data_IF_110111005162
#
_entry.id   IF_110111005162
#
_cell.length_a   1.000
_cell.length_b   1.000
_cell.length_c   1.000
_cell.angle_alpha   90.00
_cell.angle_beta   90.00
_cell.angle_gamma   90.00
#
_symmetry.space_group_name_H-M   'P 1'
#
loop_
_entity.id
_entity.type
_entity.pdbx_description
1 polymer ?
#
# COMPACT_ATOMS: atom_id res chain seq x y z
N UNK A 1 2.85 7.78 29.25
CA UNK A 1 3.11 8.16 27.64
C UNK A 1 3.81 9.87 27.61
N UNK A 2 5.33 9.27 27.63
CA UNK A 2 5.72 10.71 27.55
C UNK A 2 5.37 11.75 26.52
N UNK A 3 5.45 12.75 26.43
CA UNK A 3 5.28 13.52 25.29
C UNK A 3 6.06 13.32 24.25
N UNK A 4 7.07 12.60 24.12
CA UNK A 4 7.95 12.21 22.20
C UNK A 4 6.94 10.38 22.35
N UNK A 5 6.52 9.86 23.17
CA UNK A 5 6.04 8.85 22.37
C UNK A 5 4.68 9.05 21.55
N UNK A 6 3.56 9.92 22.33
CA UNK A 6 2.72 10.49 21.50
C UNK A 6 3.06 10.87 20.17
N UNK A 7 4.27 11.94 19.86
CA UNK A 7 4.65 12.56 18.62
C UNK A 7 4.81 11.51 18.09
N UNK A 8 5.29 10.50 17.99
CA UNK A 8 6.04 9.96 17.24
C UNK A 8 4.36 8.92 16.20
N UNK A 9 3.61 8.74 17.65
CA UNK A 9 2.79 8.01 17.73
C UNK A 9 1.41 8.49 16.18
N UNK A 10 1.82 9.76 16.23
CA UNK A 10 0.60 10.95 15.17
C UNK A 10 1.66 10.65 13.67
N UNK A 11 2.82 11.20 14.20
CA UNK A 11 3.78 11.01 12.75
C UNK A 11 3.13 9.38 12.15
N UNK A 12 3.34 8.16 13.06
CA UNK A 12 3.06 6.74 12.13
C UNK A 12 1.53 7.45 11.23
N UNK A 13 0.33 8.27 12.01
CA UNK A 13 -0.68 7.79 12.10
C UNK A 13 -0.79 8.92 10.73
N UNK A 14 -0.23 10.15 10.47
CA UNK A 14 0.15 11.09 9.30
C UNK A 14 0.73 10.07 8.22
N UNK A 15 1.91 9.85 8.15
CA UNK A 15 2.53 9.44 7.20
C UNK A 15 1.69 7.74 6.67
N UNK A 16 1.07 6.96 7.34
CA UNK A 16 0.02 6.04 7.13
C UNK A 16 -1.05 6.67 6.55
N UNK A 17 -2.06 7.43 6.77
CA UNK A 17 -3.03 7.95 5.64
C UNK A 17 -2.26 8.73 4.47
N UNK A 18 -1.19 9.18 4.63
CA UNK A 18 -0.69 9.83 2.98
C UNK A 18 -0.18 8.90 2.15
N UNK A 19 0.31 7.89 2.64
CA UNK A 19 0.89 7.27 1.78
C UNK A 19 -0.33 6.29 1.10
N UNK A 20 -1.22 5.87 2.35
CA UNK A 20 -2.75 5.31 1.88
C UNK A 20 -3.06 5.91 0.33
N UNK A 21 -3.44 7.27 0.66
CA UNK A 21 -4.09 8.39 -0.17
C UNK A 21 -3.51 8.35 -1.62
N UNK A 22 -2.08 8.45 -1.32
CA UNK A 22 -0.92 8.49 -2.71
C UNK A 22 -0.85 6.87 -3.42
N UNK A 23 -1.51 5.92 -2.74
CA UNK A 23 -1.39 4.25 -3.01
C UNK A 23 -2.94 4.81 -4.08
N UNK A 24 -3.70 5.27 -3.22
CA UNK A 24 -5.08 5.18 -4.19
C UNK A 24 -5.19 5.92 -5.32
N UNK A 25 -4.37 7.40 -5.11
CA UNK A 25 -4.64 8.61 -6.08
C UNK A 25 -3.72 7.85 -6.89
N UNK A 26 -2.68 6.64 -7.14
CA UNK A 26 -1.71 6.57 -8.07
C UNK A 26 -2.67 5.47 -9.33
N UNK A 27 -3.30 4.28 -8.63
CA UNK A 27 -4.31 3.75 -8.83
C UNK A 27 -5.53 4.80 -9.88
N UNK A 28 -6.49 5.52 -9.43
CA UNK A 28 -6.51 6.71 -10.43
C UNK A 28 -5.74 7.36 -11.12
N UNK A 29 -4.98 7.54 -11.31
CA UNK A 29 -4.32 8.50 -12.04
C UNK A 29 -3.57 7.24 -13.37
N UNK A 30 -3.43 6.47 -12.52
CA UNK A 30 -3.29 5.08 -13.93
C UNK A 30 -4.00 4.74 -14.86
N UNK A 31 -5.16 4.71 -14.13
CA UNK A 31 -6.44 4.62 -14.64
C UNK A 31 -7.23 5.50 -15.67
N UNK A 32 -6.74 6.98 -15.35
CA UNK A 32 -7.18 8.04 -16.22
C UNK A 32 -5.85 8.58 -17.01
N UNK A 33 -5.01 8.61 -16.93
CA UNK A 33 -4.21 8.68 -17.89
C UNK A 33 -3.38 7.97 -18.86
N UNK A 34 -3.78 6.95 -18.27
CA UNK A 34 -3.12 5.45 -19.09
C UNK A 34 -3.50 4.26 -19.53
N UNK A 35 -5.18 4.51 -18.94
CA UNK A 35 -6.33 3.37 -19.41
C UNK A 35 -6.71 2.02 -18.32
N UNK A 36 -7.39 1.50 -18.71
CA UNK A 36 -7.90 0.76 -17.71
C UNK A 36 -6.79 -0.67 -17.89
N UNK A 37 -6.31 -0.67 -19.09
CA UNK A 37 -5.42 -2.32 -19.29
C UNK A 37 -3.81 -2.23 -18.90
N UNK A 38 -3.39 -0.86 -18.47
CA UNK A 38 -1.90 -0.43 -18.19
C UNK A 38 -2.35 -0.40 -16.00
N UNK A 39 -3.57 0.07 -15.97
CA UNK A 39 -3.45 0.03 -14.63
C UNK A 39 -3.95 -1.46 -14.25
N UNK A 40 -4.52 -2.28 -15.10
CA UNK A 40 -4.72 -3.66 -14.64
C UNK A 40 -3.40 -4.48 -14.43
N UNK A 41 -2.83 -4.10 -15.95
CA UNK A 41 -1.42 -4.72 -16.45
C UNK A 41 -0.36 -4.45 -14.13
N UNK A 42 -0.06 -3.45 -14.54
CA UNK A 42 0.69 -2.58 -12.99
C UNK A 42 -0.07 -3.68 -11.58
N UNK A 43 -1.75 -3.36 -11.43
CA UNK A 43 -2.63 -3.92 -10.54
C UNK A 43 -2.32 -5.63 -10.50
N UNK A 44 -1.96 -6.19 -11.03
CA UNK A 44 -1.55 -7.68 -11.11
C UNK A 44 0.03 -7.91 -10.76
N UNK A 45 0.80 -7.31 -11.48
CA UNK A 45 2.16 -7.15 -10.98
C UNK A 45 2.19 -6.63 -9.85
N UNK A 46 1.83 -5.96 -9.19
CA UNK A 46 1.91 -5.08 -7.87
C UNK A 46 1.34 -6.46 -6.64
N UNK A 47 0.23 -6.64 -6.72
CA UNK A 47 -0.14 -7.98 -6.05
C UNK A 47 0.76 -9.18 -6.22
N UNK A 48 1.12 -9.76 -7.13
CA UNK A 48 2.27 -10.85 -7.74
C UNK A 48 3.45 -10.71 -6.96
N UNK A 49 4.15 -9.88 -6.87
CA UNK A 49 5.64 -9.08 -6.06
C UNK A 49 4.70 -9.32 -4.92
N UNK A 50 4.16 -8.73 -4.21
CA UNK A 50 3.90 -8.49 -2.85
C UNK A 50 3.48 -10.28 -2.33
N UNK A 51 2.56 -10.82 -3.51
CA UNK A 51 2.61 -12.40 -2.78
C UNK A 51 3.98 -12.96 -2.61
N UNK A 52 4.58 -13.40 -4.01
CA UNK A 52 5.92 -13.61 -3.71
C UNK A 52 6.77 -13.08 -2.69
N UNK A 53 7.08 -11.86 -2.09
CA UNK A 53 7.71 -11.39 -1.05
C UNK A 53 7.21 -11.92 0.36
N UNK A 54 5.51 -12.09 0.24
CA UNK A 54 4.80 -12.29 2.07
C UNK A 54 4.51 -13.38 2.13
N UNK A 55 4.20 -13.93 1.02
CA UNK A 55 2.95 -14.91 1.25
C UNK A 55 3.45 -16.09 2.03
N UNK A 56 4.38 -16.92 1.51
CA UNK A 56 4.97 -18.04 2.43
C UNK A 56 5.58 -17.67 3.71
N UNK A 57 6.55 -16.70 3.66
CA UNK A 57 7.32 -16.17 5.05
C UNK A 57 6.14 -15.90 6.31
N UNK A 58 4.86 -15.10 5.48
CA UNK A 58 4.07 -14.77 6.43
C UNK A 58 2.85 -16.22 6.53
N UNK A 59 2.88 -17.14 6.10
CA UNK A 59 1.96 -18.21 6.64
C UNK A 59 2.77 -19.30 7.52
N UNK A 60 4.33 -19.34 7.39
CA UNK A 60 5.04 -19.54 8.67
C UNK A 60 5.04 -18.74 9.76
N UNK A 61 5.10 -17.54 9.66
CA UNK A 61 5.04 -16.57 11.08
C UNK A 61 3.52 -16.61 11.70
N UNK A 62 2.29 -17.28 11.29
CA UNK A 62 1.52 -16.95 11.74
C UNK A 62 1.18 -18.29 11.96
N UNK A 63 1.55 -19.66 12.01
CA UNK A 63 1.55 -20.70 12.32
C UNK A 63 1.18 -21.60 11.36
N UNK A 64 0.31 -21.44 10.12
CA UNK A 64 -0.49 -21.78 9.73
C UNK A 64 0.24 -22.79 8.76
N UNK A 65 1.10 -23.67 8.57
CA UNK A 65 2.09 -24.09 7.77
C UNK A 65 0.94 -25.65 8.01
N UNK A 66 0.72 -25.77 8.61
CA UNK A 66 -0.01 -27.76 9.17
C UNK A 66 -1.29 -27.47 8.61
N UNK A 67 -2.11 -26.27 8.56
CA UNK A 67 -3.72 -26.16 7.76
C UNK A 67 -3.32 -26.59 6.58
N UNK A 68 -4.51 -27.32 6.61
CA UNK A 68 -5.22 -27.15 4.66
C UNK A 68 -5.45 -25.95 3.99
N UNK A 69 -4.82 -26.48 3.01
CA UNK A 69 -4.34 -25.20 1.77
C UNK A 69 -5.44 -23.89 1.80
N UNK A 70 -6.33 -24.57 1.43
CA UNK A 70 -7.59 -23.49 1.40
C UNK A 70 -8.36 -22.57 2.74
N UNK A 71 -8.06 -23.34 3.86
CA UNK A 71 -8.22 -22.73 5.15
C UNK A 71 -7.05 -21.95 5.44
N UNK A 72 -5.80 -22.28 5.44
CA UNK A 72 -4.39 -21.38 5.36
C UNK A 72 -4.27 -20.34 4.63
N UNK A 73 -4.63 -20.43 3.30
CA UNK A 73 -5.25 -19.02 2.61
C UNK A 73 -5.95 -18.33 3.29
N UNK A 74 -7.15 -18.68 3.29
CA UNK A 74 -8.26 -17.67 3.76
C UNK A 74 -8.27 -16.71 5.61
N UNK A 75 -7.29 -18.02 6.17
CA UNK A 75 -6.59 -17.49 7.60
C UNK A 75 -5.88 -16.56 7.15
N UNK A 76 -4.77 -16.53 6.65
CA UNK A 76 -3.86 -16.01 6.52
C UNK A 76 -4.05 -14.42 5.62
N UNK A 77 -4.83 -14.30 4.67
CA UNK A 77 -5.93 -13.24 4.23
C UNK A 77 -6.61 -12.42 5.55
N UNK A 78 -7.31 -13.31 6.28
CA UNK A 78 -7.80 -12.66 7.52
C UNK A 78 -6.64 -11.98 8.22
N UNK A 79 -5.88 -13.09 8.42
CA UNK A 79 -4.61 -12.08 9.84
C UNK A 79 -3.89 -10.97 9.78
N UNK A 80 -3.22 -11.08 8.05
CA UNK A 80 -2.46 -10.02 7.50
C UNK A 80 -3.25 -9.14 7.78
N UNK A 81 -4.84 -8.91 6.95
CA UNK A 81 -5.01 -7.40 6.43
C UNK A 81 -5.71 -6.86 7.42
N UNK A 82 -6.67 -7.50 8.99
CA UNK A 82 -6.32 -7.50 10.29
C UNK A 82 -5.62 -6.59 10.97
N UNK A 83 -4.32 -6.84 10.99
CA UNK A 83 -3.14 -6.26 11.63
C UNK A 83 -3.05 -4.81 10.69
N UNK A 84 -3.52 -4.67 9.45
CA UNK A 84 -3.34 -3.19 8.60
C UNK A 84 -4.58 -2.55 8.38
N UNK A 85 -5.43 -3.31 9.26
CA UNK A 85 -6.91 -1.98 9.78
C UNK A 85 -7.98 -2.42 8.94
N UNK A 86 -7.83 -3.64 7.73
CA UNK A 86 -8.41 -3.54 6.99
C UNK A 86 -9.60 -5.09 7.38
N UNK A 87 -11.09 -4.77 7.46
CA UNK A 87 -12.17 -5.48 7.81
C UNK A 87 -12.63 -6.88 6.71
N UNK A 88 -11.85 -8.09 7.28
CA UNK A 88 -11.89 -9.34 6.88
C UNK A 88 -12.55 -10.34 7.33
N UNK A 89 -13.73 -10.79 7.27
CA UNK A 89 -13.31 -12.29 7.81
C UNK A 89 -13.59 -13.72 6.70
N UNK A 90 -13.82 -14.56 7.70
CA UNK A 90 -13.15 -15.79 7.01
C UNK A 90 -14.21 -17.22 7.58
N UNK A 91 -14.52 -18.00 6.68
CA UNK A 91 -15.25 -19.45 7.17
C UNK A 91 -14.49 -20.49 6.71
N UNK A 92 -13.99 -21.75 7.41
CA UNK A 92 -13.73 -22.87 7.10
C UNK A 92 -14.97 -23.64 6.78
N UNK A 93 -15.67 -24.26 5.34
CA UNK A 93 -16.55 -25.06 5.35
C UNK A 93 -16.05 -26.33 5.32
N UNK A 94 -15.23 -26.11 4.79
CA UNK A 94 -14.30 -27.81 4.89
C UNK A 94 -12.30 -27.86 4.91
N UNK A 95 -11.87 -29.07 4.69
CA UNK A 95 -10.89 -28.68 4.60
C UNK A 95 -10.25 -28.54 2.85
N UNK A 96 -11.13 -28.75 1.97
CA UNK A 96 -10.65 -28.24 0.46
C UNK A 96 -11.44 -26.61 0.20
N UNK A 97 -12.09 -26.05 1.17
CA UNK A 97 -13.35 -24.89 0.78
C UNK A 97 -13.25 -23.72 1.91
N UNK A 98 -12.60 -23.12 1.86
CA UNK A 98 -12.70 -21.80 2.99
C UNK A 98 -12.74 -20.62 2.43
N UNK A 99 -14.03 -19.65 2.86
CA UNK A 99 -14.88 -18.49 2.13
C UNK A 99 -14.13 -17.51 2.95
N UNK A 100 -13.58 -16.10 2.46
CA UNK A 100 -13.36 -14.66 2.66
C UNK A 100 -14.25 -13.99 2.01
N UNK A 101 -14.42 -12.90 2.91
CA UNK A 101 -15.13 -11.40 2.59
C UNK A 101 -14.28 -10.29 3.78
N UNK A 102 -14.02 -9.35 2.42
CA UNK A 102 -13.97 -7.93 2.67
C UNK A 102 -14.55 -7.29 2.34
N UNK A 103 -15.00 -6.71 3.48
CA UNK A 103 -15.70 -5.91 3.92
C UNK A 103 -15.47 -4.41 3.60
N UNK A 104 -16.99 -3.60 3.08
CA UNK A 104 -16.56 -1.78 3.09
C UNK A 104 -16.29 -1.42 4.47
N UNK A 105 -15.34 -0.58 4.04
CA UNK A 105 -14.68 0.57 3.13
C UNK A 105 -13.32 -0.37 2.78
N UNK A 106 -13.13 -0.39 1.45
CA UNK A 106 -12.53 -1.09 0.45
C UNK A 106 -10.87 -0.33 0.52
N UNK A 107 -10.30 -1.03 1.71
CA UNK A 107 -9.05 -0.41 1.89
C UNK A 107 -8.05 0.49 0.80
N UNK A 108 -7.94 -0.93 -0.04
CA UNK A 108 -6.99 0.04 -1.53
C UNK A 108 -7.99 1.08 -2.68
N UNK A 109 -9.40 1.11 -1.97
CA UNK A 109 -10.30 1.21 -3.21
C UNK A 109 -10.53 2.84 -2.42
N UNK A 110 -10.21 3.21 -1.54
CA UNK A 110 -11.01 3.89 -0.07
C UNK A 110 -11.77 5.46 -0.91
N UNK A 111 -12.79 5.56 -0.10
CA UNK A 111 -13.59 6.42 -0.59
C UNK A 111 -14.66 6.47 -1.64
N UNK A 112 -14.43 7.71 -2.40
CA UNK A 112 -15.24 8.15 -3.43
C UNK A 112 -14.04 7.36 -4.49
N UNK A 113 -12.95 6.73 -4.30
CA UNK A 113 -12.54 6.03 -5.32
C UNK A 113 -12.76 4.75 -5.92
N UNK A 114 -13.76 4.05 -5.10
CA UNK A 114 -14.51 3.01 -5.47
C UNK A 114 -15.59 3.41 -6.77
N UNK A 115 -15.90 4.77 -6.86
CA UNK A 115 -16.92 4.65 -8.26
C UNK A 115 -16.37 4.37 -9.33
N UNK A 116 -14.62 5.02 -9.68
CA UNK A 116 -14.11 4.88 -10.56
C UNK A 116 -13.31 3.77 -10.79
N UNK A 117 -13.00 2.87 -10.00
CA UNK A 117 -11.89 2.23 -10.23
C UNK A 117 -12.49 0.34 -11.45
N UNK A 118 -12.32 0.40 -12.50
CA UNK A 118 -12.43 -0.57 -13.28
C UNK A 118 -12.92 -1.82 -12.97
N UNK A 119 -13.95 -2.78 -13.52
CA UNK A 119 -13.78 -4.04 -12.72
C UNK A 119 -12.51 -4.38 -13.26
N UNK A 120 -11.71 -4.80 -14.33
CA UNK A 120 -10.71 -5.22 -14.77
C UNK A 120 -9.94 -5.00 -13.50
N UNK A 121 -9.66 -3.56 -13.05
CA UNK A 121 -8.52 -3.35 -12.55
C UNK A 121 -8.66 -4.31 -10.48
N UNK A 122 -9.90 -4.38 -10.03
CA UNK A 122 -10.09 -5.47 -9.10
C UNK A 122 -9.91 -7.21 -9.68
N UNK A 123 -10.64 -7.44 -10.88
CA UNK A 123 -9.95 -8.70 -11.08
C UNK A 123 -8.74 -9.10 -10.72
N UNK A 124 -7.88 -8.30 -11.30
CA UNK A 124 -6.09 -7.91 -11.49
C UNK A 124 -5.30 -8.36 -10.31
N UNK A 125 -6.19 -7.25 -9.53
CA UNK A 125 -5.58 -7.66 -8.00
C UNK A 125 -5.67 -9.07 -7.56
N UNK A 126 -6.97 -9.59 -8.10
CA UNK A 126 -7.65 -11.22 -7.58
C UNK A 126 -6.67 -12.05 -7.74
N UNK A 127 -6.14 -12.06 -9.58
CA UNK A 127 -5.36 -12.21 -10.15
C UNK A 127 -3.80 -12.79 -9.29
N UNK A 128 -3.24 -11.43 -9.57
CA UNK A 128 -1.93 -11.25 -8.94
C UNK A 128 -1.87 -11.96 -7.00
N UNK A 129 -2.96 -11.92 -6.43
CA UNK A 129 -3.21 -12.52 -5.04
C UNK A 129 -3.45 -13.45 -5.16
N UNK A 130 -5.02 -13.71 -4.52
CA UNK A 130 -5.31 -15.20 -4.89
C UNK A 130 -5.61 -15.90 -5.18
N UNK A 131 -5.27 -15.89 -6.79
CA UNK A 131 -5.65 -17.08 -8.07
C UNK A 131 -4.18 -18.14 -7.83
N UNK A 132 -2.92 -17.41 -7.36
CA UNK A 132 -1.85 -18.06 -6.97
C UNK A 132 -0.89 -18.33 -6.24
N UNK A 133 -2.34 -19.16 -5.10
CA UNK A 133 -1.93 -19.21 -3.68
C UNK A 133 -1.60 -20.44 -3.46
N UNK A 134 -1.99 -21.59 -4.83
CA UNK A 134 -1.78 -22.95 -4.29
C UNK A 134 -0.51 -23.54 -5.13
N UNK A 135 -0.06 -22.45 -6.14
CA UNK A 135 0.99 -23.24 -6.83
C UNK A 135 1.63 -22.87 -5.65
N UNK A 136 2.12 -21.40 -4.78
CA UNK A 136 3.20 -21.40 -3.83
C UNK A 136 2.94 -22.30 -3.22
N UNK A 137 2.03 -22.96 -2.43
CA UNK A 137 1.85 -23.73 -1.49
C UNK A 137 2.72 -25.01 -2.14
N UNK A 138 2.22 -25.29 -3.59
CA UNK A 138 3.11 -27.00 -3.81
C UNK A 138 1.24 -27.45 -4.36
N UNK A 139 0.70 -27.10 -3.88
CA UNK A 139 -0.88 -27.53 -4.48
C UNK A 139 -1.75 -26.92 -5.69
N UNK A 140 -0.99 -27.15 -6.94
CA UNK A 140 -1.68 -26.55 -8.43
C UNK A 140 -3.39 -26.84 -8.28
N UNK A 141 -3.99 -27.54 -7.51
CA UNK A 141 -5.15 -27.81 -7.95
C UNK A 141 -6.39 -26.92 -6.97
N UNK A 142 -5.42 -26.38 -5.78
CA UNK A 142 -6.34 -25.21 -5.37
C UNK A 142 -6.30 -23.87 -6.13
N UNK A 143 -7.66 -23.19 -6.21
CA UNK A 143 -8.10 -21.92 -6.88
C UNK A 143 -8.87 -21.24 -6.28
N UNK A 144 -9.14 -19.68 -6.72
CA UNK A 144 -9.99 -19.28 -5.47
C UNK A 144 -11.22 -18.30 -6.96
N UNK A 145 -12.42 -18.82 -5.91
CA UNK A 145 -13.53 -18.21 -6.67
C UNK A 145 -13.87 -16.99 -5.98
N UNK A 146 -14.44 -16.15 -7.33
CA UNK A 146 -15.04 -14.81 -6.70
C UNK A 146 -16.43 -14.75 -6.63
N UNK A 147 -17.60 -14.36 -6.24
CA UNK A 147 -18.52 -14.44 -5.79
C UNK A 147 -19.14 -13.23 -5.54
N UNK A 148 -18.71 -11.82 -5.74
CA UNK A 148 -18.97 -10.48 -4.90
C UNK A 148 -17.88 -9.47 -5.48
N UNK A 149 -17.93 -8.31 -5.85
CA UNK A 149 -17.32 -7.20 -5.65
C UNK A 149 -17.90 -5.94 -5.66
N UNK A 150 -17.33 -5.01 -4.12
CA UNK A 150 -17.81 -3.79 -4.37
C UNK A 150 -17.85 -2.70 -5.27
N UNK A 151 -17.13 -2.62 -6.29
CA UNK A 151 -16.73 -1.78 -6.99
C UNK A 151 -17.73 -2.38 -8.49
N UNK A 152 -18.27 -3.73 -7.99
CA UNK A 152 -19.63 -3.94 -9.17
C UNK A 152 -20.96 -4.20 -8.53
N UNK A 153 -20.63 -2.86 -7.40
CA UNK A 153 -22.08 -2.89 -6.72
C UNK A 153 -22.48 -4.01 -5.29
N UNK A 154 -21.42 -5.12 -5.10
CA UNK A 154 -22.02 -6.17 -4.06
C UNK A 154 -21.60 -5.40 -2.76
N UNK A 155 -22.12 -5.67 -1.83
CA UNK A 155 -22.24 -5.57 -0.37
C UNK A 155 -20.70 -6.10 -0.10
N UNK A 156 -19.41 -6.35 -0.55
CA UNK A 156 -18.41 -7.15 -0.55
C UNK A 156 -17.51 -7.50 -1.35
N UNK A 157 -16.56 -7.47 -1.52
CA UNK A 157 -15.29 -8.40 -2.06
C UNK A 157 -15.66 -10.06 -1.45
N UNK A 158 -15.97 -10.65 -2.04
CA UNK A 158 -16.49 -11.98 -1.79
C UNK A 158 -16.07 -13.11 -2.29
N UNK A 159 -15.55 -14.31 -2.21
CA UNK A 159 -15.21 -15.75 -2.64
C UNK A 159 -14.99 -16.52 -1.47
N UNK A 160 -14.18 -17.75 -2.33
CA UNK A 160 -13.62 -18.93 -1.57
C UNK A 160 -12.05 -19.29 -1.95
N UNK A 161 -11.48 -20.06 -1.62
CA UNK A 161 -10.27 -21.11 -2.24
C UNK A 161 -11.16 -22.29 -1.95
N UNK A 162 -10.87 -22.98 -3.13
CA UNK A 162 -11.21 -24.74 -3.49
C UNK A 162 -10.30 -25.35 -3.94
N UNK A 163 -10.04 -26.64 -3.33
CA UNK A 163 -9.38 -27.89 -3.88
C UNK A 163 -10.32 -28.73 -4.31
N UNK A 164 -9.62 -28.41 -6.05
CA UNK A 164 -10.32 -29.49 -6.86
C UNK A 164 -9.60 -30.46 -7.19
N UNK A 165 -10.60 -31.51 -7.33
CA UNK A 165 -10.06 -33.40 -7.68
C UNK A 165 -9.16 -32.97 -9.01
N UNK A 166 -8.04 -31.95 -9.73
CA UNK A 166 -7.95 -32.25 -10.49
C UNK A 166 -6.89 -31.01 -10.32
N UNK A 167 -5.62 -31.25 -11.21
CA UNK A 167 -4.86 -29.54 -11.33
C UNK A 167 -5.44 -28.59 -12.12
N UNK A 168 -5.23 -27.50 -11.45
CA UNK A 168 -6.06 -25.99 -12.48
C UNK A 168 -5.14 -25.67 -13.32
N UNK A 169 -5.35 -25.23 -14.58
CA UNK A 169 -4.52 -24.81 -15.62
C UNK A 169 -4.59 -23.10 -15.54
N UNK A 170 -3.60 -22.31 -15.78
CA UNK A 170 -3.63 -20.93 -15.14
C UNK A 170 -4.33 -19.87 -15.32
N UNK A 171 -5.54 -20.12 -16.39
CA UNK A 171 -6.89 -19.31 -16.35
C UNK A 171 -7.63 -19.98 -15.49
N UNK A 172 -7.94 -21.43 -14.60
CA UNK A 172 -8.85 -21.70 -14.12
C UNK A 172 -8.25 -21.36 -12.68
N UNK A 173 -7.76 -21.34 -12.11
CA UNK A 173 -7.31 -20.67 -10.89
C UNK A 173 -8.03 -19.82 -10.39
N UNK A 174 -8.14 -18.56 -11.05
CA UNK A 174 -9.05 -17.30 -10.64
C UNK A 174 -10.41 -17.92 -11.81
N UNK A 175 -11.51 -17.87 -10.96
CA UNK A 175 -12.99 -17.85 -11.33
C UNK A 175 -14.43 -16.98 -10.83
N UNK A 176 -15.38 -16.67 -11.21
CA UNK A 176 -16.32 -15.96 -10.86
C UNK A 176 -17.52 -16.97 -11.14
N UNK A 177 -18.02 -16.52 -9.66
CA UNK A 177 -19.59 -17.31 -9.77
C UNK A 177 -20.40 -16.49 -8.70
N UNK A 178 -20.86 -14.92 -9.35
CA UNK A 178 -22.11 -14.16 -9.25
C UNK A 178 -23.04 -14.83 -7.87
N UNK A 179 -23.74 -15.97 -8.52
CA UNK A 179 -25.28 -16.62 -8.03
C UNK A 179 -24.87 -17.03 -6.78
N UNK A 180 -23.73 -17.66 -6.46
CA UNK A 180 -23.28 -17.75 -5.11
C UNK A 180 -22.56 -17.02 -3.73
N UNK A 181 -22.94 -17.37 -2.54
CA UNK A 181 -22.80 -15.94 -1.13
C UNK A 181 -22.07 -16.96 -0.33
N UNK A 182 -21.30 -16.44 0.32
CA UNK A 182 -20.51 -16.86 1.58
C UNK A 182 -21.67 -17.33 2.65
N UNK A 183 -21.64 -18.51 3.58
CA UNK A 183 -22.38 -18.39 4.73
C UNK A 183 -22.39 -17.39 5.98
N UNK A 184 -23.44 -17.66 6.93
CA UNK A 184 -23.85 -16.70 7.59
C UNK A 184 -22.48 -16.21 8.57
N UNK A 185 -22.01 -15.26 8.89
CA UNK A 185 -20.39 -15.37 9.46
C UNK A 185 -20.88 -14.30 10.86
N UNK A 186 -20.20 -15.20 12.08
CA UNK A 186 -20.50 -15.12 13.21
C UNK A 186 -19.23 -14.06 13.16
N UNK A 187 -19.50 -12.54 13.45
CA UNK A 187 -18.30 -11.83 13.70
C UNK A 187 -17.46 -11.73 14.81
N UNK A 188 -18.28 -12.55 16.17
CA UNK A 188 -18.09 -12.24 17.95
C UNK A 188 -16.80 -13.48 18.07
N UNK A 189 -17.51 -14.40 16.67
CA UNK A 189 -16.53 -15.96 16.85
C UNK A 189 -15.51 -16.01 16.14
N UNK A 190 -15.20 -14.34 15.40
CA UNK A 190 -13.68 -14.31 15.04
C UNK A 190 -12.64 -14.19 15.70
N UNK A 191 -11.09 -14.74 15.42
CA UNK A 191 -9.88 -14.29 16.14
C UNK A 191 -9.77 -12.61 16.28
N UNK A 192 -10.02 -12.05 17.58
CA UNK A 192 -9.74 -10.71 18.04
C UNK A 192 -8.19 -11.00 18.45
N UNK A 193 -7.21 -9.48 17.97
CA UNK A 193 -6.21 -8.92 18.32
C UNK A 193 -5.87 -8.78 19.87
N UNK A 194 -5.08 -9.39 20.71
CA UNK A 194 -4.69 -9.63 21.51
C UNK A 194 -4.18 -8.14 22.29
N UNK A 195 -5.23 -7.17 22.62
CA UNK A 195 -4.91 -6.02 23.16
C UNK A 195 -3.63 -5.78 24.02
N UNK A 196 -3.25 -6.34 24.77
CA UNK A 196 -2.36 -6.23 25.51
C UNK A 196 -0.53 -6.76 24.74
N UNK A 197 -0.96 -7.54 23.49
CA UNK A 197 0.58 -7.78 22.36
C UNK A 197 0.38 -6.58 21.48
N UNK A 198 -0.91 -5.78 21.27
CA UNK A 198 -1.23 -4.88 20.72
C UNK A 198 -1.69 -3.84 20.87
N UNK A 199 -0.70 -2.78 21.92
CA UNK A 199 -0.58 -1.47 22.01
C UNK A 199 -1.14 -0.55 21.15
N UNK A 200 -1.49 0.88 20.98
CA UNK A 200 -1.88 1.75 20.25
C UNK A 200 -0.78 1.79 19.24
N UNK A 201 0.81 2.34 20.04
CA UNK A 201 1.88 2.55 19.53
C UNK A 201 1.97 1.46 18.44
N UNK A 202 2.50 0.29 18.60
CA UNK A 202 2.42 -0.81 17.82
C UNK A 202 1.44 -1.27 16.54
N UNK A 203 0.12 -0.96 16.58
CA UNK A 203 -0.62 -0.64 15.90
C UNK A 203 -0.72 0.54 14.57
N UNK A 204 -0.36 1.56 15.11
CA UNK A 204 0.27 2.70 14.62
C UNK A 204 1.61 2.53 13.51
N UNK A 205 2.38 1.67 14.13
CA UNK A 205 3.60 1.35 13.48
C UNK A 205 3.51 0.36 12.66
N UNK A 206 2.35 -0.20 12.61
CA UNK A 206 2.06 -2.07 11.60
C UNK A 206 1.39 -0.74 10.66
N UNK A 207 0.24 -0.20 11.22
CA UNK A 207 -0.54 0.44 9.80
C UNK A 207 0.82 1.24 9.16
N UNK A 208 1.04 2.12 9.48
CA UNK A 208 2.31 2.75 8.81
C UNK A 208 2.85 1.99 7.77
N UNK A 209 3.74 0.87 8.56
CA UNK A 209 4.72 -0.37 7.75
C UNK A 209 3.84 -0.99 6.42
N UNK A 210 2.58 -1.18 6.79
CA UNK A 210 1.69 -1.72 5.99
C UNK A 210 1.00 -0.73 4.51
N UNK A 211 1.13 0.86 5.25
CA UNK A 211 1.20 1.57 3.53
C UNK A 211 2.53 2.02 3.01
N UNK A 212 2.91 1.82 3.81
CA UNK A 212 4.66 1.77 3.24
C UNK A 212 5.13 0.95 2.35
N UNK A 213 4.74 -0.68 2.71
CA UNK A 213 4.80 -1.62 1.44
C UNK A 213 3.77 -1.42 0.63
N UNK A 214 3.07 -1.02 0.48
CA UNK A 214 2.51 -0.73 -1.01
C UNK A 214 3.11 0.16 -1.63
N UNK A 215 3.66 1.27 -1.00
CA UNK A 215 4.71 2.22 -1.69
C UNK A 215 6.02 1.94 -2.61
N UNK A 216 6.62 1.27 -1.34
CA UNK A 216 7.74 0.27 -1.56
C UNK A 216 7.39 -0.79 -3.02
N UNK A 217 6.40 -1.43 -3.11
CA UNK A 217 6.22 -2.27 -4.03
C UNK A 217 5.32 -1.43 -5.68
N UNK A 218 4.78 -0.88 -5.57
CA UNK A 218 4.11 -0.23 -6.59
C UNK A 218 5.29 0.66 -7.72
N UNK A 219 5.83 1.30 -6.81
CA UNK A 219 7.23 2.03 -7.54
C UNK A 219 7.84 1.60 -8.61
N UNK A 220 8.67 0.11 -8.47
CA UNK A 220 9.14 -0.91 -8.60
C UNK A 220 8.38 -1.03 -10.12
N UNK A 221 7.30 -1.62 -9.31
CA UNK A 221 6.51 -2.56 -10.45
C UNK A 221 5.95 -1.20 -11.38
N UNK A 222 5.37 -0.13 -10.89
CA UNK A 222 5.30 0.86 -12.16
C UNK A 222 6.29 1.02 -13.31
N UNK A 223 7.58 0.83 -12.68
CA UNK A 223 8.76 1.16 -14.09
C UNK A 223 8.95 -0.31 -14.43
N UNK A 224 8.61 -1.03 -14.13
CA UNK A 224 8.80 -2.23 -14.62
C UNK A 224 7.73 -2.19 -16.15
N UNK A 225 6.43 -2.14 -15.81
CA UNK A 225 4.76 -1.97 -16.62
C UNK A 225 5.09 -0.80 -17.51
N UNK A 226 5.94 0.11 -16.87
CA UNK A 226 5.33 1.48 -18.01
C UNK A 226 6.53 1.98 -18.56
N UNK A 227 7.83 1.22 -17.87
CA UNK A 227 8.82 2.31 -18.11
C UNK A 227 9.16 3.36 -17.30
N UNK A 228 10.30 3.53 -16.64
CA UNK A 228 10.79 4.32 -15.83
C UNK A 228 10.61 5.66 -15.91
N UNK A 229 10.70 6.70 -16.92
CA UNK A 229 9.93 8.23 -17.16
C UNK A 229 8.52 8.23 -17.44
N UNK A 230 7.84 7.11 -17.82
CA UNK A 230 6.16 7.24 -17.25
C UNK A 230 5.97 7.07 -16.28
N UNK A 231 6.37 6.06 -15.65
CA UNK A 231 6.46 5.95 -14.00
C UNK A 231 6.55 7.24 -13.35
N UNK A 232 7.69 7.99 -13.41
CA UNK A 232 8.25 9.10 -13.07
C UNK A 232 7.11 10.01 -12.70
N UNK A 233 6.50 10.26 -14.11
CA UNK A 233 5.69 10.99 -14.75
C UNK A 233 4.69 10.98 -13.70
N UNK A 234 3.66 10.20 -13.66
CA UNK A 234 2.52 9.42 -13.06
C UNK A 234 2.93 10.06 -11.68
N UNK A 235 3.70 9.35 -10.74
CA UNK A 235 4.21 9.18 -9.56
C UNK A 235 4.74 11.06 -9.11
N UNK A 236 4.88 11.39 -9.73
CA UNK A 236 5.34 13.06 -9.34
C UNK A 236 4.12 13.56 -9.44
N UNK A 237 3.30 13.86 -10.28
CA UNK A 237 2.61 14.34 -10.50
C UNK A 237 1.53 14.11 -9.75
N UNK A 238 1.03 12.91 -9.62
CA UNK A 238 0.04 12.24 -8.58
C UNK A 238 0.12 12.58 -6.96
N UNK A 239 1.52 12.64 -7.07
CA UNK A 239 2.36 12.81 -5.28
C UNK A 239 2.10 14.45 -5.23
N UNK A 240 2.27 15.52 -6.02
CA UNK A 240 2.26 16.51 -5.66
C UNK A 240 0.63 16.85 -5.33
N UNK A 241 -0.31 16.45 -6.22
CA UNK A 241 -2.09 16.30 -6.31
C UNK A 241 -2.17 15.70 -4.83
N UNK A 242 -1.91 14.47 -4.67
CA UNK A 242 -2.01 13.72 -3.30
C UNK A 242 -1.66 15.27 -1.64
N UNK A 243 -0.47 15.16 -2.10
CA UNK A 243 0.39 15.96 -0.97
C UNK A 243 -0.20 17.40 -0.74
N UNK A 244 -0.60 18.31 -1.83
CA UNK A 244 -1.37 19.37 -1.63
C UNK A 244 -2.62 19.15 -0.82
N UNK A 245 -3.04 18.46 -1.57
CA UNK A 245 -4.92 17.59 -0.66
C UNK A 245 -4.80 17.49 0.55
N UNK A 246 -3.95 16.63 1.50
CA UNK A 246 -3.49 16.61 2.43
C UNK A 246 -2.54 17.38 3.13
N UNK A 247 -2.28 17.88 2.70
CA UNK A 247 -1.10 19.31 3.57
C UNK A 247 -1.66 19.29 4.93
N UNK A 248 -3.06 19.94 4.94
CA UNK A 248 -3.78 20.95 5.78
C UNK A 248 -3.92 19.85 7.18
N UNK A 249 -4.47 18.67 6.28
CA UNK A 249 -4.77 17.36 7.25
C UNK A 249 -3.33 16.98 8.14
N UNK A 250 -2.16 16.69 7.72
CA UNK A 250 -0.90 16.20 8.07
C UNK A 250 -0.47 17.03 9.15
N UNK A 251 -0.50 18.63 8.89
CA UNK A 251 0.28 19.37 9.45
C UNK A 251 -0.73 19.84 11.17
N UNK A 252 -2.08 19.40 10.70
CA UNK A 252 -3.23 19.05 11.55
C UNK A 252 -2.55 18.37 13.02
N UNK A 253 -2.46 16.52 11.83
CA UNK A 253 -2.10 15.82 12.92
C UNK A 253 -0.75 15.61 13.57
N UNK A 254 -0.01 16.33 12.74
CA UNK A 254 1.38 16.39 13.31
C UNK A 254 1.73 17.82 14.65
N UNK A 255 0.98 18.58 14.45
CA UNK A 255 1.27 19.89 15.11
C UNK A 255 2.06 20.86 14.86
N UNK A 256 2.35 20.66 13.52
CA UNK A 256 3.69 21.96 13.17
C UNK A 256 2.93 22.69 11.86
N UNK A 257 3.88 23.49 11.49
CA UNK A 257 3.42 24.49 10.59
C UNK A 257 4.81 24.71 9.89
N UNK A 258 6.04 24.73 10.42
CA UNK A 258 7.24 24.55 9.77
C UNK A 258 7.42 23.86 8.76
N UNK A 259 7.35 23.76 7.60
CA UNK A 259 7.84 22.84 6.56
C UNK A 259 8.83 22.03 6.85
N UNK A 260 10.33 22.51 7.26
CA UNK A 260 11.12 21.48 7.60
C UNK A 260 10.87 20.47 8.81
N UNK A 261 10.02 21.09 9.71
CA UNK A 261 9.69 20.11 10.95
C UNK A 261 8.42 19.26 10.41
N UNK A 262 7.67 19.41 9.22
CA UNK A 262 7.09 18.56 9.01
C UNK A 262 7.43 17.75 8.22
N UNK A 263 8.33 17.94 7.10
CA UNK A 263 9.50 16.94 6.32
C UNK A 263 10.14 15.83 7.63
N UNK A 264 10.74 16.40 8.20
CA UNK A 264 11.33 16.09 9.42
C UNK A 264 10.71 14.48 10.38
N UNK A 265 9.39 15.17 10.33
CA UNK A 265 8.31 14.56 11.19
C UNK A 265 8.34 13.30 10.30
N UNK A 266 8.05 13.67 9.42
CA UNK A 266 7.57 12.34 8.08
C UNK A 266 8.76 11.52 8.04
N UNK A 267 10.11 11.69 7.43
CA UNK A 267 11.19 10.80 7.42
C UNK A 267 11.39 10.42 8.13
N UNK A 268 11.40 10.98 9.64
CA UNK A 268 11.46 9.76 11.09
C UNK A 268 10.35 8.92 11.09
N UNK A 269 9.14 9.45 10.48
CA UNK A 269 8.30 8.16 10.71
C UNK A 269 8.28 7.28 9.99
N UNK A 270 8.83 7.06 8.79
CA UNK A 270 9.10 6.40 7.83
C UNK A 270 10.84 6.36 8.05
N UNK A 271 10.90 5.97 9.36
CA UNK A 271 12.10 5.41 9.82
C UNK A 271 13.84 5.66 9.04
N UNK A 272 13.45 6.61 8.56
CA UNK A 272 15.29 7.10 8.51
C UNK A 272 16.22 7.88 9.42
N UNK A 273 17.14 8.10 9.06
CA UNK A 273 18.64 8.92 9.84
C UNK A 273 17.91 9.90 9.34
N UNK A 274 17.74 10.98 10.13
CA UNK A 274 17.66 12.36 9.19
C UNK A 274 18.55 13.63 10.35
N UNK A 275 18.78 14.70 9.69
CA UNK A 275 19.34 15.76 10.68
C UNK A 275 18.89 16.86 10.22
N UNK A 276 18.34 17.87 10.78
CA UNK A 276 17.79 19.25 10.46
C UNK A 276 18.78 20.32 10.85
N UNK A 277 19.43 20.92 9.57
CA UNK A 277 19.62 22.57 9.89
C UNK A 277 19.30 23.21 9.39
N UNK A 278 18.30 24.57 9.78
CA UNK A 278 17.65 25.06 9.23
C UNK A 278 16.73 25.10 8.30
N UNK A 279 16.90 25.34 7.13
CA UNK A 279 16.11 24.89 5.66
C UNK A 279 16.51 24.17 5.07
N UNK A 280 17.44 23.26 5.54
CA UNK A 280 17.94 22.29 5.02
C UNK A 280 18.00 20.62 6.01
N UNK A 281 17.98 19.48 5.12
CA UNK A 281 17.32 18.23 5.54
C UNK A 281 18.20 17.31 5.43
N UNK A 282 18.80 16.90 5.73
CA UNK A 282 20.05 15.78 5.44
C UNK A 282 19.51 14.37 5.69
N UNK A 283 19.13 13.47 4.85
CA UNK A 283 18.55 12.22 5.07
C UNK A 283 19.38 11.13 4.89
N UNK A 284 20.13 10.20 5.73
CA UNK A 284 21.27 9.43 5.36
C UNK A 284 20.84 7.80 5.03
N UNK A 285 19.65 7.74 5.10
CA UNK A 285 19.16 6.62 4.89
C UNK A 285 17.61 6.45 3.99
N UNK A 286 17.34 5.39 3.59
CA UNK A 286 15.74 5.37 2.73
C UNK A 286 15.11 4.35 2.74
N UNK A 287 14.37 3.89 4.45
CA UNK A 287 13.97 2.66 4.71
C UNK A 287 12.68 1.97 4.21
N UNK A 288 11.92 3.19 3.27
CA UNK A 288 10.78 2.94 2.29
C UNK A 288 11.54 2.08 0.98
N UNK A 289 12.84 2.14 0.75
CA UNK A 289 13.44 1.28 -0.18
C UNK A 289 14.54 0.38 -0.32
N UNK A 290 14.86 0.38 1.55
CA UNK A 290 15.81 -0.77 1.59
C UNK A 290 15.41 -2.29 2.36
N UNK A 291 16.65 -2.73 0.96
CA UNK A 291 16.58 -4.51 0.35
C UNK A 291 16.39 -4.21 -0.95
N UNK A 292 15.95 -3.36 -1.68
CA UNK A 292 15.64 -3.01 -3.52
C UNK A 292 17.34 -2.12 -4.26
N UNK A 293 18.09 -2.29 -3.52
CA UNK A 293 19.35 -1.36 -3.54
C UNK A 293 19.74 -1.60 -5.23
N UNK A 294 19.55 -3.02 -5.57
CA UNK A 294 20.00 -3.72 -6.65
C UNK A 294 18.76 -3.20 -7.84
N UNK A 295 17.65 -3.01 -7.50
CA UNK A 295 16.25 -2.82 -8.75
C UNK A 295 16.52 -1.03 -8.63
N UNK A 296 17.32 -0.54 -7.85
CA UNK A 296 17.34 1.07 -7.59
C UNK A 296 17.41 1.72 -9.13
N UNK A 297 16.42 2.86 -9.30
CA UNK A 297 16.67 3.73 -10.71
C UNK A 297 16.38 5.37 -10.06
N UNK A 298 17.06 6.16 -9.98
CA UNK A 298 16.78 7.35 -9.82
C UNK A 298 15.50 8.37 -10.07
N UNK A 299 14.76 7.39 -11.18
CA UNK A 299 13.09 8.01 -11.53
C UNK A 299 12.44 7.77 -9.99
N UNK A 300 12.71 6.87 -9.23
CA UNK A 300 11.87 6.64 -8.29
C UNK A 300 11.91 7.92 -7.24
N UNK A 301 12.96 8.58 -6.53
CA UNK A 301 13.08 9.43 -5.82
C UNK A 301 12.74 10.56 -6.70
N UNK A 302 12.81 10.90 -7.76
CA UNK A 302 12.73 11.80 -8.82
C UNK A 302 10.49 11.80 -8.87
N UNK A 303 10.29 10.48 -9.20
CA UNK A 303 8.60 10.64 -8.69
C UNK A 303 8.29 10.78 -7.15
N UNK A 304 9.22 10.09 -6.00
CA UNK A 304 8.37 10.12 -4.96
C UNK A 304 8.71 11.75 -4.06
N UNK A 305 9.28 12.65 -4.46
CA UNK A 305 9.98 13.80 -4.36
C UNK A 305 8.74 15.10 -4.98
N UNK A 306 7.39 14.32 -5.35
CA UNK A 306 6.44 15.40 -5.64
C UNK A 306 5.36 15.19 -4.61
N UNK A 307 5.39 14.10 -3.86
CA UNK A 307 4.43 13.52 -2.76
C UNK A 307 5.17 15.23 -1.71
N UNK A 308 6.20 15.03 -1.51
CA UNK A 308 6.73 16.37 -0.50
C UNK A 308 6.84 17.50 -0.77
N UNK A 309 6.79 18.01 -1.90
CA UNK A 309 6.54 19.50 -2.93
C UNK A 309 5.08 19.77 -2.57
N UNK A 310 4.23 18.63 -2.76
CA UNK A 310 2.60 18.77 -2.59
C UNK A 310 2.18 19.24 -0.43
N UNK A 311 3.03 18.09 0.25
CA UNK A 311 2.95 18.23 1.22
C UNK A 311 3.02 20.19 1.84
N UNK A 312 4.05 20.44 1.41
CA UNK A 312 4.48 21.67 2.09
C UNK A 312 3.68 22.79 1.18
N UNK A 313 3.51 22.56 -0.08
CA UNK A 313 3.63 23.89 -1.30
C UNK A 313 1.84 24.59 -0.79
N UNK A 314 1.21 24.04 -0.27
CA UNK A 314 0.01 24.66 0.15
C UNK A 314 0.29 25.89 1.40
N UNK A 315 0.70 25.59 2.33
CA UNK A 315 1.14 26.97 3.91
C UNK A 315 2.20 27.67 3.00
N UNK A 316 3.19 27.18 2.21
CA UNK A 316 4.28 28.15 2.06
C UNK A 316 4.31 28.19 0.08
N UNK A 317 3.36 29.00 -0.29
CA UNK A 317 3.42 28.85 -1.92
C UNK A 317 4.44 29.35 -2.69
N UNK A 318 5.29 30.21 -1.80
CA UNK A 318 6.68 31.18 -2.18
C UNK A 318 8.40 29.89 -1.95
N UNK A 319 7.26 28.73 -1.71
CA UNK A 319 8.73 27.89 -0.91
C UNK A 319 8.87 26.98 -2.23
N UNK A 320 9.86 26.48 -2.42
CA UNK A 320 10.62 25.50 -3.15
C UNK A 320 11.22 24.59 -2.12
N UNK A 321 10.91 23.24 -2.78
CA UNK A 321 11.54 22.32 -2.29
C UNK A 321 12.87 21.61 -2.94
N UNK A 322 13.90 21.79 -3.13
CA UNK A 322 15.11 21.06 -4.20
C UNK A 322 16.04 19.90 -2.91
N UNK A 323 15.97 19.15 -4.26
CA UNK A 323 16.95 17.85 -3.69
C UNK A 323 18.33 18.14 -4.05
N UNK A 324 19.46 18.48 -3.16
CA UNK A 324 20.96 18.94 -4.15
C UNK A 324 21.89 17.71 -3.84
N UNK A 325 21.72 17.34 -3.01
CA UNK A 325 22.25 15.43 -3.10
C UNK A 325 21.73 14.53 -2.68
N UNK A 326 22.45 13.30 -3.36
CA UNK A 326 21.31 11.90 -3.80
C UNK A 326 21.86 10.33 -3.21
N UNK A 327 21.55 10.28 -2.15
CA UNK A 327 21.81 8.68 -2.03
C UNK A 327 21.67 7.56 -2.70
N UNK A 328 20.33 7.52 -3.68
CA UNK A 328 19.96 6.90 -4.77
C UNK A 328 20.83 7.06 -6.25
N UNK A 329 21.86 7.65 -5.87
CA UNK A 329 22.92 7.87 -7.07
C UNK A 329 24.61 7.99 -6.53
N UNK A 330 24.40 7.59 -5.29
CA UNK A 330 25.97 7.42 -4.47
C UNK A 330 26.53 8.41 -3.61
N UNK A 331 25.78 9.26 -3.33
CA UNK A 331 25.42 10.41 -2.37
C UNK A 331 26.12 9.72 -1.06
N UNK A 332 25.87 10.55 -0.16
CA UNK A 332 26.16 10.09 1.35
C UNK A 332 24.34 10.13 2.06
N UNK A 333 23.98 11.55 1.18
CA UNK A 333 22.35 11.73 1.82
C UNK A 333 21.31 11.86 0.54
N UNK A 334 20.00 11.87 1.23
CA UNK A 334 18.94 13.03 0.21
C UNK A 334 19.23 14.35 0.85
N UNK A 335 20.04 15.27 0.55
CA UNK A 335 19.72 16.45 0.96
C UNK A 335 19.13 17.11 0.50
N UNK A 336 18.07 17.77 1.00
CA UNK A 336 16.44 18.66 1.09
C UNK A 336 16.68 20.10 1.04
N UNK A 337 16.66 20.96 0.49
CA UNK A 337 16.62 22.13 1.14
C UNK A 337 15.24 23.14 0.91
N UNK A 338 14.65 23.61 1.47
CA UNK A 338 13.53 24.68 1.16
C UNK A 338 14.02 25.81 1.08
N UNK A 339 13.80 26.47 0.07
CA UNK A 339 14.05 27.72 -0.34
C UNK A 339 12.53 28.88 -0.87
N UNK A 340 13.01 29.99 0.01
CA UNK A 340 12.12 31.22 -0.92
C UNK A 340 12.09 30.98 -2.39
N UNK A 341 10.77 31.03 -3.32
CA UNK A 341 11.16 31.71 -4.57
C UNK A 341 10.84 32.92 -4.92
N UNK A 342 11.80 33.76 -5.25
CA UNK A 342 11.66 35.22 -5.60
C UNK A 342 11.12 35.12 -7.23
N UNK A 343 10.09 36.47 -7.04
CA UNK A 343 9.42 36.51 -8.46
C UNK A 343 10.63 36.37 -9.61
N UNK A 344 10.58 35.64 -10.69
CA UNK A 344 11.12 35.59 -11.31
C UNK A 344 11.82 37.04 -11.66
N UNK A 345 13.06 37.27 -12.35
CA UNK A 345 13.53 38.08 -12.72
C UNK A 345 12.97 38.82 -13.98
N UNK A 346 13.40 39.22 -14.80
CA UNK A 346 13.10 39.17 -16.21
C UNK A 346 14.38 38.52 -16.46
N UNK A 347 13.41 37.06 -16.99
CA UNK A 347 14.14 35.49 -17.35
C UNK A 347 13.85 34.54 -16.05
#
# INVERSE_FOLDING_TARGET
MNGSDKGEELAYEALSELFHRYLTGLILAIVVELGEGRAADVMKALFRRQQEERFLPGLKKLGLSDEPDAIACAKYHFLSNHVGGVSVAYIAESDTKAWIRYLPPRWIFDGTAIAAIPTQVARAMLWGWHANNGVLLGNPSLGFVCTGQTIDGASGLEGYYIQEDRILEPHERLRFRFGESCPPIDYEALPKLDSQQWPSERLNKAARNYSMDYIRNIVPVMCEELGPLVAQGVLYRTGRKIGMQYSQSIRTTLGLEDPTEVLEALFSAQGDEISRHENEIAQTTWKLMSGLEAENLPEWMDGLRGLWEGVIGVAHPNLRLDLLDRLDTGGDCFLWRCSAISRPSKF
#
